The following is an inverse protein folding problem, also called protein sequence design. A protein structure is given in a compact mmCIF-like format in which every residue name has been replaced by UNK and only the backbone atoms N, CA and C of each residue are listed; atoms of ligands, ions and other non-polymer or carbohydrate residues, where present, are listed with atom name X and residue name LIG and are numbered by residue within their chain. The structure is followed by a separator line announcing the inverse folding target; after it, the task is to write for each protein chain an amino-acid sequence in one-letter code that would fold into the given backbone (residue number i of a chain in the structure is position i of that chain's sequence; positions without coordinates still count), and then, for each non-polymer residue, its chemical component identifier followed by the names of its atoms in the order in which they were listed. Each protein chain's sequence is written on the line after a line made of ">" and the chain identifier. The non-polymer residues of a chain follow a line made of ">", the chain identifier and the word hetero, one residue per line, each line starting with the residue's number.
data_IF_325035154079
#
_entry.id   IF_325035154079
#
_cell.length_a   1.000
_cell.length_b   1.000
_cell.length_c   1.000
_cell.angle_alpha   90.00
_cell.angle_beta   90.00
_cell.angle_gamma   90.00
#
_symmetry.space_group_name_H-M   'P 1'
#
loop_
_entity.id
_entity.type
_entity.pdbx_description
1 polymer ?
#
# COMPACT_ATOMS: atom_id res chain seq x y z
N UNK A 1 -14.76 -9.44 3.95
CA UNK A 1 -14.93 -9.28 1.98
C UNK A 1 -13.74 -8.74 1.87
N UNK A 2 -13.61 -9.09 0.28
CA UNK A 2 -12.27 -8.63 -0.51
C UNK A 2 -12.59 -7.16 -1.07
N UNK A 3 -11.76 -6.81 -0.85
CA UNK A 3 -12.09 -5.12 -1.86
C UNK A 3 -10.51 -4.56 -2.37
N UNK A 4 -10.89 -4.08 -4.02
CA UNK A 4 -9.76 -3.97 -4.62
C UNK A 4 -10.12 -2.48 -5.10
N UNK A 5 -9.87 -1.39 -4.77
CA UNK A 5 -9.50 -0.26 -4.95
C UNK A 5 -7.87 -0.13 -6.25
N UNK A 6 -8.54 0.84 -7.13
CA UNK A 6 -7.89 0.97 -8.38
C UNK A 6 -7.87 2.70 -8.29
N UNK A 7 -7.45 3.04 -9.49
CA UNK A 7 -7.84 4.34 -10.02
C UNK A 7 -8.97 4.85 -10.70
N UNK A 8 -9.44 3.87 -11.22
CA UNK A 8 -10.83 3.29 -12.17
C UNK A 8 -11.98 3.54 -10.59
N UNK A 9 -11.48 3.01 -9.92
CA UNK A 9 -12.53 2.89 -8.56
C UNK A 9 -13.07 4.33 -8.23
N UNK A 10 -12.75 5.43 -8.38
CA UNK A 10 -12.75 6.50 -8.02
C UNK A 10 -13.55 7.30 -9.35
N UNK A 11 -14.03 6.62 -10.05
CA UNK A 11 -14.58 7.31 -11.51
C UNK A 11 -15.87 6.77 -11.58
N UNK A 12 -16.87 7.49 -11.24
CA UNK A 12 -18.47 7.20 -11.88
C UNK A 12 -18.74 7.39 -13.36
N UNK A 13 -19.24 6.91 -14.15
CA UNK A 13 -19.18 6.68 -15.91
C UNK A 13 -21.29 6.91 -15.52
N UNK A 14 -21.02 8.41 -16.35
CA UNK A 14 -22.89 8.42 -16.65
C UNK A 14 -23.33 8.05 -17.82
N UNK A 15 -24.71 7.81 -17.99
CA UNK A 15 -25.37 6.74 -19.32
C UNK A 15 -24.59 7.75 -20.72
N UNK A 16 -24.68 9.53 -20.58
CA UNK A 16 -24.19 10.03 -21.45
C UNK A 16 -22.40 10.15 -21.61
N UNK A 17 -21.45 9.25 -21.70
CA UNK A 17 -20.62 9.18 -21.30
C UNK A 17 -19.45 9.85 -20.94
N UNK A 18 -19.97 11.28 -19.89
CA UNK A 18 -19.09 11.45 -18.67
C UNK A 18 -18.50 10.98 -17.31
N UNK A 19 -17.26 11.16 -17.15
CA UNK A 19 -17.06 10.32 -15.63
C UNK A 19 -16.85 11.71 -15.28
N UNK A 20 -17.24 10.96 -13.73
CA UNK A 20 -17.09 11.70 -12.99
C UNK A 20 -15.78 11.58 -11.66
N UNK A 21 -15.06 12.06 -11.44
CA UNK A 21 -14.04 11.73 -10.23
C UNK A 21 -15.03 11.95 -8.53
N UNK A 22 -14.78 10.53 -7.66
CA UNK A 22 -15.05 10.35 -6.73
C UNK A 22 -14.29 10.90 -6.15
N UNK A 23 -14.60 11.58 -4.92
CA UNK A 23 -13.35 11.84 -3.71
C UNK A 23 -13.44 11.14 -2.59
N UNK A 24 -12.34 10.80 -1.84
CA UNK A 24 -11.61 9.79 -1.03
C UNK A 24 -12.96 9.77 0.22
N UNK A 25 -13.46 11.34 0.31
CA UNK A 25 -14.46 11.25 1.60
C UNK A 25 -15.53 10.19 1.01
N UNK A 26 -15.69 10.88 -0.16
CA UNK A 26 -17.15 9.41 -0.55
C UNK A 26 -16.62 7.98 -0.53
N UNK A 27 -15.79 7.79 -1.12
CA UNK A 27 -14.75 6.34 -1.15
C UNK A 27 -15.21 5.61 0.78
N UNK A 28 -14.34 6.49 1.47
CA UNK A 28 -14.05 6.12 2.56
C UNK A 28 -15.62 5.86 3.56
N UNK A 29 -16.54 6.96 3.52
CA UNK A 29 -17.77 7.08 3.90
C UNK A 29 -18.24 5.70 3.54
N UNK A 30 -18.32 5.17 1.97
CA UNK A 30 -19.41 4.24 1.76
C UNK A 30 -18.61 2.55 1.98
N UNK A 31 -17.47 2.92 2.44
CA UNK A 31 -16.77 1.73 3.07
C UNK A 31 -16.90 1.65 4.61
N UNK A 32 -16.66 1.84 4.95
CA UNK A 32 -16.54 2.90 6.86
C UNK A 32 -17.75 1.65 7.24
N UNK A 33 -18.79 1.77 6.71
CA UNK A 33 -20.27 0.74 7.55
C UNK A 33 -20.28 -0.70 6.97
N UNK A 34 -19.18 -1.04 6.11
CA UNK A 34 -18.85 -2.71 5.43
C UNK A 34 -17.79 -3.52 6.14
N UNK A 35 -17.61 -4.39 6.14
CA UNK A 35 -16.63 -5.26 6.83
C UNK A 35 -15.96 -5.74 6.04
N UNK A 36 -14.73 -4.69 5.31
CA UNK A 36 -13.13 -4.88 4.28
C UNK A 36 -12.52 -6.25 5.54
N UNK A 37 -12.19 -7.54 4.97
CA UNK A 37 -10.98 -8.05 5.77
C UNK A 37 -9.44 -7.93 4.77
N UNK A 38 -10.05 -7.90 3.21
CA UNK A 38 -8.70 -8.10 2.11
C UNK A 38 -8.77 -6.68 1.75
N UNK A 39 -7.76 -5.58 1.77
CA UNK A 39 -7.71 -4.55 0.39
C UNK A 39 -6.88 -4.39 -0.01
N UNK A 40 -7.10 -4.23 -1.75
CA UNK A 40 -5.88 -4.59 -2.86
C UNK A 40 -5.86 -3.32 -3.37
N UNK A 41 -5.20 -2.85 -3.64
CA UNK A 41 -4.53 -1.31 -4.17
C UNK A 41 -3.37 -1.81 -5.29
N UNK A 42 -3.95 -1.69 -6.66
CA UNK A 42 -2.64 -1.63 -7.33
C UNK A 42 -2.52 0.16 -7.67
N UNK A 43 -1.42 -0.23 -7.68
CA UNK A 43 -1.29 1.53 -8.19
C UNK A 43 -1.71 2.09 -9.50
N UNK A 44 -1.64 1.33 -10.18
CA UNK A 44 -2.30 1.56 -11.42
C UNK A 44 -0.76 1.76 -12.79
N UNK A 45 -1.28 2.87 -13.49
CA UNK A 45 0.03 3.57 -14.10
C UNK A 45 1.19 3.60 -13.99
N UNK A 46 2.30 3.30 -14.99
CA UNK A 46 3.63 3.52 -14.27
C UNK A 46 3.98 4.71 -14.25
N UNK A 47 3.29 5.90 -14.59
CA UNK A 47 3.68 7.37 -14.31
C UNK A 47 3.82 7.75 -12.92
N UNK A 48 4.72 8.63 -12.66
CA UNK A 48 5.12 9.31 -11.43
C UNK A 48 3.80 9.42 -10.58
N UNK A 49 2.37 9.56 -10.83
CA UNK A 49 1.48 9.87 -9.95
C UNK A 49 0.42 8.95 -9.50
N UNK A 50 1.13 8.84 -8.64
CA UNK A 50 -0.24 7.52 -7.90
C UNK A 50 -1.54 8.33 -7.46
N UNK A 51 -2.42 7.22 -7.52
CA UNK A 51 -3.54 8.29 -7.07
C UNK A 51 -4.07 8.36 -5.91
N UNK A 52 -3.51 7.50 -5.29
CA UNK A 52 -3.08 8.09 -3.51
C UNK A 52 -2.45 8.61 -3.35
N UNK A 53 -2.33 9.61 -2.23
CA UNK A 53 -0.96 10.19 -1.83
C UNK A 53 -0.99 9.05 -0.34
N UNK A 54 0.81 9.16 0.12
CA UNK A 54 0.60 8.95 1.71
C UNK A 54 -0.61 8.74 2.25
N UNK A 55 -1.00 10.28 2.96
CA UNK A 55 -2.04 10.79 4.02
C UNK A 55 -3.42 10.18 3.53
N UNK A 56 -3.65 10.18 1.84
CA UNK A 56 -5.11 9.68 1.45
C UNK A 56 -5.07 8.07 1.82
N UNK A 57 -4.30 7.60 1.26
CA UNK A 57 -4.03 5.88 1.74
C UNK A 57 -3.84 5.51 3.93
N UNK A 58 -3.67 6.29 4.30
CA UNK A 58 -3.71 6.78 5.27
C UNK A 58 -5.12 6.88 6.35
N UNK A 59 -5.73 7.94 5.35
CA UNK A 59 -7.30 7.85 5.81
C UNK A 59 -7.90 6.69 5.40
N UNK A 60 -7.98 6.05 4.16
CA UNK A 60 -8.56 5.01 3.68
C UNK A 60 -8.09 3.97 4.53
N UNK A 61 -7.30 3.64 4.98
CA UNK A 61 -6.84 2.66 6.17
C UNK A 61 -7.71 2.76 7.48
N UNK A 62 -7.55 3.99 8.05
CA UNK A 62 -8.45 4.34 9.22
C UNK A 62 -9.87 4.02 9.02
N UNK A 63 -10.21 3.99 7.62
CA UNK A 63 -11.85 3.76 7.77
C UNK A 63 -12.14 2.37 7.11
N UNK A 64 -11.23 1.36 7.63
CA UNK A 64 -10.98 0.18 7.47
C UNK A 64 -10.41 -0.45 8.87
N UNK A 65 -10.87 -0.25 10.11
CA UNK A 65 -9.96 -0.90 11.12
C UNK A 65 -9.70 -2.00 11.44
N UNK A 66 -10.46 -3.26 11.03
CA UNK A 66 -11.05 -4.96 11.07
C UNK A 66 -10.17 -4.91 9.90
N UNK A 67 -9.63 -4.79 9.15
CA UNK A 67 -8.86 -5.38 7.94
C UNK A 67 -7.37 -6.07 8.18
N UNK A 68 -7.60 -7.45 7.68
CA UNK A 68 -6.69 -8.63 8.34
C UNK A 68 -5.18 -8.71 7.03
N UNK A 69 -5.99 -8.20 5.76
CA UNK A 69 -5.26 -8.27 4.79
C UNK A 69 -4.69 -7.09 4.01
N UNK A 70 -3.67 -6.24 3.87
CA UNK A 70 -3.30 -5.53 3.07
C UNK A 70 -2.42 -5.94 2.04
N UNK A 71 -2.48 -5.80 0.59
CA UNK A 71 -2.16 -5.82 -0.76
C UNK A 71 -1.77 -4.51 -1.56
N UNK A 72 -0.25 -3.77 -1.85
CA UNK A 72 -0.12 -2.84 -2.31
C UNK A 72 0.85 -3.29 -3.92
N UNK A 73 0.25 -3.06 -4.82
CA UNK A 73 1.39 -3.59 -5.89
C UNK A 73 1.55 -2.07 -6.59
N UNK A 74 2.89 -2.38 -7.16
CA UNK A 74 3.46 -1.41 -8.22
C UNK A 74 3.00 0.31 -7.19
N UNK A 75 3.40 0.36 -6.09
CA UNK A 75 3.39 1.31 -5.35
C UNK A 75 4.96 1.77 -5.49
N UNK A 76 5.35 3.20 -4.77
CA UNK A 76 6.52 3.93 -4.67
C UNK A 76 6.75 4.64 -3.18
N UNK A 77 7.57 4.26 -3.08
CA UNK A 77 7.76 4.48 -0.69
C UNK A 77 8.87 5.42 -1.11
N UNK A 78 8.10 6.96 -1.12
CA UNK A 78 9.12 8.10 -1.39
C UNK A 78 8.71 8.66 -0.07
N UNK A 79 9.80 9.83 0.12
CA UNK A 79 9.45 10.63 1.72
C UNK A 79 8.71 10.68 1.84
N UNK A 80 7.64 11.47 1.08
CA UNK A 80 6.54 12.18 0.93
C UNK A 80 5.29 11.24 1.14
N UNK A 81 5.42 10.23 0.60
CA UNK A 81 4.65 8.91 0.70
C UNK A 81 4.65 7.78 1.99
N UNK A 82 6.00 7.78 1.90
CA UNK A 82 6.68 7.54 3.52
C UNK A 82 5.79 8.42 4.75
N UNK A 83 6.33 9.57 4.64
CA UNK A 83 5.57 10.49 5.80
C UNK A 83 4.55 10.65 5.98
N UNK A 84 3.78 10.64 4.80
CA UNK A 84 2.30 10.99 4.84
C UNK A 84 1.44 9.60 5.20
N UNK A 85 2.15 8.65 5.07
CA UNK A 85 0.98 7.36 5.14
C UNK A 85 1.86 6.71 6.80
N UNK A 86 2.89 7.12 7.35
CA UNK A 86 3.41 6.93 8.89
C UNK A 86 4.23 8.14 9.37
N UNK A 87 3.48 9.19 9.80
CA UNK A 87 4.34 10.24 9.97
C UNK A 87 5.48 10.15 11.19
N UNK A 88 6.14 10.75 10.89
CA UNK A 88 7.19 11.04 12.52
C UNK A 88 6.86 11.20 13.26
N UNK A 89 7.28 10.52 14.74
CA UNK A 89 6.75 10.69 16.25
C UNK A 89 6.75 12.55 16.47
N UNK A 90 7.47 13.33 15.88
CA UNK A 90 7.60 14.39 16.25
C UNK A 90 6.07 15.20 15.89
N UNK A 91 5.60 14.84 15.09
CA UNK A 91 4.61 15.45 14.18
C UNK A 91 3.23 15.82 15.09
N UNK A 92 2.36 16.90 15.18
CA UNK A 92 1.47 17.22 16.03
C UNK A 92 0.31 16.79 15.11
N UNK A 93 -0.41 16.10 15.67
CA UNK A 93 -0.28 15.34 16.71
C UNK A 93 0.22 14.49 16.42
N UNK A 94 0.84 13.59 17.48
CA UNK A 94 1.88 12.49 17.63
C UNK A 94 1.08 11.25 17.39
N UNK A 95 1.77 10.24 16.12
CA UNK A 95 1.25 9.53 15.55
C UNK A 95 1.27 7.93 16.50
N UNK A 96 -0.16 7.73 16.54
CA UNK A 96 -0.58 6.78 17.78
C UNK A 96 -0.91 5.08 16.84
N UNK A 97 0.18 5.41 16.17
CA UNK A 97 0.07 4.07 14.93
C UNK A 97 -1.38 3.75 14.06
N UNK A 98 -1.17 2.92 13.55
CA UNK A 98 -2.73 2.77 12.44
C UNK A 98 -3.85 1.63 13.91
N UNK A 99 -4.85 2.31 13.61
CA UNK A 99 -6.21 1.36 14.16
C UNK A 99 -6.05 -0.46 14.27
N UNK A 100 -5.23 -0.84 13.64
CA UNK A 100 -5.37 -2.07 13.15
C UNK A 100 -4.56 -3.41 14.63
N UNK A 101 -5.35 -3.80 14.63
CA UNK A 101 -4.72 -4.54 16.21
C UNK A 101 -4.54 -6.02 15.42
N UNK A 102 -4.93 -6.35 14.43
CA UNK A 102 -5.49 -8.24 13.24
C UNK A 102 -5.05 -7.88 12.19
N UNK A 103 -3.74 -7.13 12.00
CA UNK A 103 -3.36 -7.40 10.31
C UNK A 103 -2.44 -8.68 10.33
N UNK A 104 -3.34 -9.64 9.25
CA UNK A 104 -2.30 -11.10 9.40
C UNK A 104 -1.73 -10.87 8.26
N UNK A 105 -1.28 -10.29 7.13
CA UNK A 105 -1.12 -10.19 5.90
C UNK A 105 -0.68 -9.00 5.14
N UNK A 106 0.82 -8.72 5.37
CA UNK A 106 0.70 -7.76 4.14
C UNK A 106 1.65 -8.09 2.95
N UNK A 107 1.00 -7.94 1.79
CA UNK A 107 1.85 -8.01 0.32
C UNK A 107 2.24 -6.68 -0.20
N UNK A 108 3.48 -6.60 -0.50
CA UNK A 108 4.12 -5.26 -1.46
C UNK A 108 4.64 -6.15 -2.57
N UNK A 109 4.40 -5.71 -3.49
CA UNK A 109 5.11 -6.38 -4.85
C UNK A 109 4.99 -5.38 -5.85
N UNK A 110 6.16 -5.65 -6.55
CA UNK A 110 6.45 -4.48 -7.68
C UNK A 110 6.98 -3.31 -6.77
N UNK A 111 7.27 -3.09 -5.77
CA UNK A 111 7.50 -1.32 -5.14
C UNK A 111 9.05 -0.61 -5.35
N UNK A 112 8.55 0.27 -5.39
CA UNK A 112 10.01 0.93 -5.37
C UNK A 112 10.35 1.96 -4.43
N UNK A 113 11.39 1.42 -3.50
CA UNK A 113 11.97 2.38 -2.64
C UNK A 113 12.89 3.09 -2.64
N UNK A 114 12.84 4.44 -2.39
CA UNK A 114 13.57 5.47 -2.96
C UNK A 114 14.68 5.78 -1.31
N UNK A 115 13.49 5.93 -0.36
CA UNK A 115 14.01 6.09 1.08
C UNK A 115 13.84 5.16 2.10
N UNK A 116 14.87 4.22 2.42
CA UNK A 116 14.91 2.56 3.14
C UNK A 116 14.64 3.14 4.19
N UNK A 117 15.28 4.36 4.78
CA UNK A 117 14.69 4.03 6.74
C UNK A 117 13.01 4.74 7.03
N UNK A 118 12.71 5.72 6.21
CA UNK A 118 11.26 6.08 6.76
C UNK A 118 10.61 5.04 5.84
N UNK A 119 10.79 3.67 4.78
CA UNK A 119 10.47 3.03 4.45
C UNK A 119 9.97 1.27 5.74
N UNK A 120 11.14 1.36 6.52
CA UNK A 120 11.17 0.42 7.78
C UNK A 120 10.16 0.74 8.72
N UNK A 121 9.40 2.10 9.09
CA UNK A 121 8.23 3.08 9.92
C UNK A 121 7.17 2.10 9.42
N UNK A 122 7.12 1.90 8.08
CA UNK A 122 5.78 1.48 7.79
C UNK A 122 5.46 -0.18 8.14
N UNK A 123 5.83 -1.10 8.08
CA UNK A 123 5.47 -2.23 8.43
C UNK A 123 5.85 -2.73 10.24
N UNK A 124 6.91 -1.64 10.65
CA UNK A 124 6.61 -1.49 12.17
C UNK A 124 5.35 -0.95 12.69
N UNK A 125 4.88 -0.14 11.97
CA UNK A 125 3.47 0.66 12.26
C UNK A 125 2.33 0.03 11.68
N UNK A 126 2.18 -0.98 10.74
CA UNK A 126 1.07 -1.76 10.35
C UNK A 126 1.29 -3.15 11.00
N UNK A 127 2.81 -3.66 11.94
CA UNK A 127 2.64 -4.95 12.47
C UNK A 127 2.06 -5.95 12.23
N UNK A 128 2.56 -6.32 10.98
CA UNK A 128 1.69 -7.51 10.41
C UNK A 128 2.40 -8.76 10.76
N UNK A 129 1.80 -10.00 10.64
CA UNK A 129 2.23 -11.35 11.29
C UNK A 129 2.97 -11.74 10.51
N UNK A 130 2.41 -11.69 8.68
CA UNK A 130 3.22 -12.43 7.89
C UNK A 130 3.40 -11.12 6.64
N UNK A 131 4.57 -11.44 5.99
CA UNK A 131 4.82 -10.56 4.78
C UNK A 131 5.39 -10.92 3.44
N UNK A 132 4.83 -10.51 2.42
CA UNK A 132 5.20 -11.04 1.57
C UNK A 132 5.95 -9.46 0.57
N UNK A 133 7.45 -9.82 0.16
CA UNK A 133 7.81 -8.35 -0.51
C UNK A 133 8.72 -8.87 -1.75
N UNK A 134 7.99 -7.99 -2.60
CA UNK A 134 9.09 -7.69 -3.97
C UNK A 134 9.29 -6.23 -4.17
N UNK A 135 10.17 -5.76 -4.58
CA UNK A 135 10.63 -4.59 -5.09
C UNK A 135 12.17 -4.22 -5.46
N UNK A 136 12.13 -3.32 -6.28
CA UNK A 136 13.29 -2.50 -6.18
C UNK A 136 14.13 -1.24 -5.85
N UNK A 137 15.09 -1.00 -5.23
CA UNK A 137 15.91 0.12 -4.71
C UNK A 137 16.43 0.89 -5.54
N UNK A 138 16.54 2.50 -5.18
CA UNK A 138 17.17 2.95 -6.22
C UNK A 138 18.08 4.00 -5.16
N UNK A 139 19.56 3.82 -5.26
CA UNK A 139 19.98 4.96 -4.52
C UNK A 139 20.47 6.20 -5.39
N UNK A 140 21.19 7.23 -4.71
CA UNK A 140 21.22 8.26 -4.99
C UNK A 140 22.42 8.60 -6.69
N UNK A 141 21.53 8.88 -7.69
CA UNK A 141 22.11 8.82 -9.04
C UNK A 141 22.57 7.63 -9.61
N UNK A 142 21.75 6.69 -9.37
CA UNK A 142 21.56 5.40 -10.31
C UNK A 142 20.77 4.45 -10.47
N UNK A 143 20.27 3.36 -11.33
CA UNK A 143 19.36 3.21 -11.87
C UNK A 143 18.59 2.03 -10.83
N UNK A 144 17.25 1.87 -10.80
CA UNK A 144 16.91 1.05 -9.68
C UNK A 144 17.18 -0.38 -10.17
N UNK A 145 17.59 -1.00 -9.16
CA UNK A 145 18.10 -2.15 -8.99
C UNK A 145 17.16 -3.50 -8.24
N UNK A 146 16.99 -4.19 -9.03
CA UNK A 146 16.50 -5.05 -8.08
C UNK A 146 16.41 -5.67 -6.90
N UNK A 147 15.66 -5.80 -5.80
CA UNK A 147 16.19 -6.30 -4.35
C UNK A 147 16.49 -7.72 -4.03
N UNK A 148 17.22 -8.50 -3.60
CA UNK A 148 18.26 -9.25 -3.47
C UNK A 148 17.95 -9.85 -1.68
N UNK A 149 18.63 -11.11 -1.32
CA UNK A 149 18.36 -11.55 -0.17
C UNK A 149 19.02 -10.84 0.33
N UNK A 150 20.58 -10.30 0.28
CA UNK A 150 21.57 -9.54 0.61
C UNK A 150 21.62 -8.17 1.23
N UNK A 151 20.05 -7.77 0.42
CA UNK A 151 20.21 -6.15 0.50
C UNK A 151 19.98 -6.16 2.13
N UNK A 152 20.21 -4.99 2.32
CA UNK A 152 20.22 -4.19 3.90
C UNK A 152 18.84 -4.37 4.17
N UNK A 153 17.79 -3.65 3.38
CA UNK A 153 16.47 -3.75 3.79
C UNK A 153 15.50 -4.92 3.81
N UNK A 154 16.06 -5.93 3.15
CA UNK A 154 15.53 -7.21 2.65
C UNK A 154 15.96 -7.80 4.34
N UNK A 155 17.23 -8.01 4.66
CA UNK A 155 17.76 -8.39 5.96
C UNK A 155 17.15 -7.54 7.17
N UNK A 156 16.87 -6.49 7.12
CA UNK A 156 16.53 -5.78 8.13
C UNK A 156 14.79 -6.54 8.34
N UNK A 157 13.86 -6.31 7.32
CA UNK A 157 13.05 -6.92 7.05
C UNK A 157 12.36 -7.87 7.50
N UNK A 158 13.24 -9.48 7.46
CA UNK A 158 13.53 -10.70 8.06
C UNK A 158 13.63 -10.54 9.25
N UNK A 159 14.73 -9.66 9.76
CA UNK A 159 15.01 -9.57 11.42
C UNK A 159 13.55 -8.86 12.44
N UNK A 160 13.06 -8.10 11.44
CA UNK A 160 12.09 -7.36 12.35
C UNK A 160 10.01 -7.27 11.93
N UNK A 161 10.53 -8.59 10.95
CA UNK A 161 8.66 -8.49 10.56
C UNK A 161 8.49 -10.08 10.77
N UNK A 162 7.52 -10.75 11.41
CA UNK A 162 7.09 -11.94 11.35
C UNK A 162 6.90 -12.34 10.42
N UNK A 163 7.22 -13.89 9.63
CA UNK A 163 7.11 -14.42 8.92
C UNK A 163 7.47 -13.86 7.20
N UNK A 164 7.95 -13.05 7.23
CA UNK A 164 8.66 -12.08 6.67
C UNK A 164 9.32 -12.95 5.06
N UNK A 165 8.93 -13.13 4.00
CA UNK A 165 9.48 -13.71 2.34
C UNK A 165 9.62 -12.39 1.40
N UNK A 166 10.82 -12.97 1.31
CA UNK A 166 11.30 -12.00 -0.66
C UNK A 166 10.74 -13.30 -1.90
N UNK A 167 10.11 -12.48 -2.22
CA UNK A 167 9.52 -13.38 -3.85
C UNK A 167 10.44 -12.56 -4.96
N UNK A 168 10.16 -13.66 -6.16
CA UNK A 168 10.94 -13.28 -7.36
C UNK A 168 9.50 -12.11 -8.16
N UNK A 169 10.53 -11.17 -8.95
CA UNK A 169 9.85 -10.46 -10.09
C UNK A 169 8.43 -11.10 -10.75
N UNK A 170 8.67 -12.44 -10.85
CA UNK A 170 7.59 -13.18 -11.99
C UNK A 170 6.06 -14.01 -10.45
N UNK A 171 6.86 -13.58 -9.53
CA UNK A 171 5.73 -13.89 -8.37
C UNK A 171 4.43 -13.25 -9.07
N UNK A 172 3.45 -14.38 -9.35
CA UNK A 172 2.04 -13.85 -9.75
C UNK A 172 1.13 -13.28 -8.81
N UNK A 173 0.72 -12.37 -8.13
CA UNK A 173 0.28 -11.71 -7.40
C UNK A 173 -1.60 -12.04 -7.80
N UNK A 174 -1.55 -13.46 -8.60
CA UNK A 174 -2.98 -13.28 -9.19
C UNK A 174 -4.53 -12.88 -8.79
N UNK A 175 -4.21 -12.26 -7.36
CA UNK A 175 -5.61 -12.02 -6.91
C UNK A 175 -5.51 -10.44 -7.09
N UNK A 176 -4.35 -9.16 -8.29
CA UNK A 176 -4.77 -8.23 -8.57
C UNK A 176 -4.39 -7.82 -9.49
N UNK A 177 -5.12 -8.62 -10.37
CA UNK A 177 -5.73 -8.41 -12.30
C UNK A 177 -6.83 -7.79 -11.85
N UNK A 178 -7.23 -6.88 -11.34
CA UNK A 178 -8.69 -6.28 -11.09
C UNK A 178 -9.02 -5.36 -12.26
N UNK A 179 -9.16 -5.39 -13.93
CA UNK A 179 -9.48 -4.89 -15.01
C UNK A 179 -10.77 -4.67 -14.59
N UNK A 180 -11.91 -5.77 -14.30
CA UNK A 180 -13.48 -4.73 -13.91
C UNK A 180 -14.16 -5.64 -12.92
N UNK A 181 -14.38 -4.56 -12.20
CA UNK A 181 -15.75 -4.70 -11.34
C UNK A 181 -17.13 -5.77 -11.99
N UNK A 182 -17.03 -6.60 -11.69
CA UNK A 182 -18.79 -6.96 -11.80
C UNK A 182 -19.30 -7.59 -10.77
N UNK A 183 -20.45 -6.48 -10.64
CA UNK A 183 -21.64 -6.78 -9.84
C UNK A 183 -22.46 -7.74 -9.79
#
# INVERSE_FOLDING_TARGET
>A
MTLALSDNSFRIGYSGGGMKKVSLAEVTQLITPVKVDTLSLPRGSIDDKAWLKGPDLRALLESVPKLKELKLHGWHFYEDFCDGLCPPPTSDPPFSGFPFQDLEFLQLTAVRIRDQERFRNIPVALSPRTMVFNGSIKEEGKSWVQLTEDDEVVNWLRNNVPGFRLVDAKYDAAALKIDQWRL
#
